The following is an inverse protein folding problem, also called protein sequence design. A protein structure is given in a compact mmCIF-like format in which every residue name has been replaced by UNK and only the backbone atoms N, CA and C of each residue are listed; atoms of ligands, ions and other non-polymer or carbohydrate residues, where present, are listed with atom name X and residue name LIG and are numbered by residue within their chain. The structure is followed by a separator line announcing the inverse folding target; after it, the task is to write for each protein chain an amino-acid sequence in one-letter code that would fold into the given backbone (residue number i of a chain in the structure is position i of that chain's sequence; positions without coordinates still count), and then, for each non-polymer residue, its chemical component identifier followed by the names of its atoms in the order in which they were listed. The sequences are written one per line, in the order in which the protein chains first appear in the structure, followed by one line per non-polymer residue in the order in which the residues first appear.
data_IF_557448164013
#
_entry.id   IF_557448164013
#
_cell.length_a   1.000
_cell.length_b   1.000
_cell.length_c   1.000
_cell.angle_alpha   90.00
_cell.angle_beta   90.00
_cell.angle_gamma   90.00
#
_symmetry.space_group_name_H-M   'P 1'
#
loop_
_entity.id
_entity.type
_entity.pdbx_description
1 polymer ?
#
# COMPACT_ATOMS: atom_id res chain seq x y z
N UNK A 1 7.41 -33.22 -3.49
CA UNK A 1 6.48 -32.84 -4.78
C UNK A 1 5.58 -31.79 -4.21
N UNK A 2 6.42 -30.42 -5.11
CA UNK A 2 5.45 -29.49 -5.04
C UNK A 2 5.15 -29.41 -6.44
N UNK A 3 3.66 -28.86 -6.52
CA UNK A 3 3.14 -28.78 -7.58
C UNK A 3 2.97 -27.40 -7.88
N UNK A 4 3.07 -27.16 -9.72
CA UNK A 4 3.02 -26.23 -9.67
C UNK A 4 2.11 -25.05 -10.04
N UNK A 5 1.31 -24.26 -9.23
CA UNK A 5 -0.16 -23.92 -8.94
C UNK A 5 -1.08 -23.38 -10.37
N UNK A 6 -0.14 -22.94 -11.81
CA UNK A 6 -0.47 -23.01 -13.01
C UNK A 6 -1.17 -23.82 -13.88
N UNK A 7 -0.58 -25.24 -13.09
CA UNK A 7 -1.59 -26.71 -13.44
C UNK A 7 -3.09 -26.21 -12.79
N UNK A 8 -3.13 -25.48 -12.18
CA UNK A 8 -4.77 -25.92 -11.65
C UNK A 8 -5.71 -25.01 -12.89
N UNK A 9 -5.00 -24.64 -13.47
CA UNK A 9 -5.76 -24.00 -14.74
C UNK A 9 -6.55 -24.40 -15.49
N UNK A 10 -5.81 -25.69 -15.72
CA UNK A 10 -6.81 -26.80 -16.11
C UNK A 10 -7.90 -26.76 -15.54
N UNK A 11 -8.42 -26.95 -14.17
CA UNK A 11 -10.06 -27.11 -13.69
C UNK A 11 -10.78 -26.13 -14.45
N UNK A 12 -10.33 -24.93 -15.11
CA UNK A 12 -11.44 -24.15 -15.52
C UNK A 12 -11.97 -24.75 -16.94
N UNK A 13 -11.49 -25.36 -17.70
CA UNK A 13 -11.95 -26.60 -18.65
C UNK A 13 -13.13 -27.74 -18.38
N UNK A 14 -13.68 -27.64 -16.94
CA UNK A 14 -14.02 -28.66 -16.82
C UNK A 14 -15.61 -28.00 -16.70
N UNK A 15 -16.69 -29.04 -16.95
CA UNK A 15 -18.08 -28.32 -16.88
C UNK A 15 -18.42 -27.79 -15.64
N UNK A 16 -18.10 -28.02 -14.46
CA UNK A 16 -18.12 -27.59 -13.04
C UNK A 16 -17.76 -26.31 -12.59
N UNK A 17 -16.90 -26.44 -13.56
CA UNK A 17 -16.05 -25.09 -13.21
C UNK A 17 -17.03 -23.56 -13.10
N UNK A 18 -16.59 -22.13 -12.36
CA UNK A 18 -17.53 -21.55 -12.04
C UNK A 18 -17.32 -20.23 -12.19
N UNK A 19 -17.42 -18.95 -12.04
CA UNK A 19 -16.94 -17.93 -12.20
C UNK A 19 -16.04 -17.81 -10.47
N UNK A 20 -16.42 -18.22 -9.50
CA UNK A 20 -15.46 -18.29 -8.50
C UNK A 20 -13.89 -19.12 -8.48
N UNK A 21 -13.88 -20.01 -9.34
CA UNK A 21 -13.15 -20.89 -9.72
C UNK A 21 -11.77 -19.51 -10.36
N UNK A 22 -12.31 -18.96 -11.20
CA UNK A 22 -11.84 -17.23 -11.98
C UNK A 22 -10.78 -17.00 -10.44
N UNK A 23 -11.55 -16.37 -9.96
CA UNK A 23 -11.37 -15.78 -8.34
C UNK A 23 -10.03 -16.46 -7.31
N UNK A 24 -10.45 -17.64 -7.41
CA UNK A 24 -9.69 -18.76 -6.46
C UNK A 24 -8.70 -18.68 -7.24
N UNK A 25 -8.32 -19.38 -8.21
CA UNK A 25 -7.06 -20.03 -8.79
C UNK A 25 -6.27 -18.88 -9.40
N UNK A 26 -6.64 -17.87 -9.35
CA UNK A 26 -6.04 -16.13 -9.63
C UNK A 26 -5.42 -15.75 -8.30
N UNK A 27 -5.95 -16.04 -7.36
CA UNK A 27 -5.37 -15.78 -6.17
C UNK A 27 -4.09 -16.70 -5.51
N UNK A 28 -4.36 -17.84 -5.68
CA UNK A 28 -3.62 -19.28 -5.57
C UNK A 28 -2.33 -18.78 -5.97
N UNK A 29 -2.61 -18.81 -7.50
CA UNK A 29 -1.29 -18.35 -8.17
C UNK A 29 -0.13 -17.00 -7.40
N UNK A 30 -1.49 -16.10 -7.36
CA UNK A 30 -0.67 -14.92 -6.66
C UNK A 30 -0.10 -14.82 -5.30
N UNK A 31 -0.46 -15.56 -4.54
CA UNK A 31 -0.21 -16.05 -3.45
C UNK A 31 0.95 -16.99 -3.51
N UNK A 32 1.07 -17.80 -4.27
CA UNK A 32 2.68 -18.91 -4.28
C UNK A 32 3.83 -17.42 -4.80
N UNK A 33 3.75 -16.60 -5.47
CA UNK A 33 4.61 -15.23 -5.99
C UNK A 33 4.63 -14.50 -4.44
N UNK A 34 3.40 -14.01 -3.82
CA UNK A 34 4.22 -13.24 -2.73
C UNK A 34 4.29 -14.20 -1.65
N UNK A 35 4.36 -15.71 -1.27
CA UNK A 35 5.05 -16.16 -0.50
C UNK A 35 6.45 -16.45 -0.94
N UNK A 36 6.91 -16.59 -1.94
CA UNK A 36 8.29 -16.44 -2.48
C UNK A 36 8.80 -14.99 -1.72
N UNK A 37 8.18 -13.99 -2.24
CA UNK A 37 8.80 -12.74 -1.98
C UNK A 37 8.68 -12.63 -0.53
N UNK A 38 7.71 -12.83 0.37
CA UNK A 38 7.87 -13.02 1.71
C UNK A 38 8.98 -14.11 2.66
N UNK A 39 9.09 -15.35 1.71
CA UNK A 39 10.23 -15.97 2.46
C UNK A 39 11.62 -15.55 1.89
N UNK A 40 11.94 -14.67 0.60
CA UNK A 40 13.15 -14.46 0.15
C UNK A 40 13.73 -13.01 0.92
N UNK A 41 12.66 -12.12 0.90
CA UNK A 41 13.20 -10.65 1.89
C UNK A 41 12.54 -10.69 3.42
N UNK A 42 12.19 -11.99 3.71
CA UNK A 42 12.12 -12.29 5.32
C UNK A 42 12.81 -12.97 6.10
N UNK A 43 13.59 -13.35 4.96
CA UNK A 43 14.87 -14.44 5.68
C UNK A 43 16.01 -13.98 6.62
N UNK A 44 15.93 -14.91 7.43
CA UNK A 44 16.97 -14.80 8.46
C UNK A 44 18.60 -14.18 8.18
N UNK A 45 18.85 -14.23 6.72
CA UNK A 45 19.83 -14.20 6.71
C UNK A 45 19.76 -13.20 5.62
N UNK A 46 19.52 -11.91 5.67
CA UNK A 46 19.48 -11.02 4.40
C UNK A 46 20.30 -11.18 3.33
N UNK A 47 19.41 -10.76 2.05
CA UNK A 47 20.31 -11.20 0.89
C UNK A 47 21.45 -9.52 0.83
N UNK A 48 22.28 -9.63 -0.09
CA UNK A 48 23.53 -9.12 -0.16
C UNK A 48 22.27 -7.80 -0.93
N UNK A 49 22.64 -6.49 -0.67
CA UNK A 49 22.01 -5.00 -1.53
C UNK A 49 21.46 -6.01 -3.09
N UNK A 50 23.14 -5.32 -3.86
CA UNK A 50 22.61 -5.80 -5.13
C UNK A 50 21.38 -7.04 -5.73
N UNK A 51 21.38 -7.89 -4.95
CA UNK A 51 20.65 -8.93 -4.93
C UNK A 51 19.11 -8.57 -4.47
N UNK A 52 19.06 -8.24 -3.67
CA UNK A 52 18.06 -7.46 -3.33
C UNK A 52 16.96 -6.69 -4.43
N UNK A 53 17.63 -5.77 -5.10
CA UNK A 53 17.16 -4.56 -6.57
C UNK A 53 17.54 -5.71 -7.53
N UNK A 54 17.78 -6.64 -8.17
CA UNK A 54 17.98 -8.12 -8.83
C UNK A 54 16.37 -8.60 -8.42
N UNK A 55 16.30 -9.03 -7.47
CA UNK A 55 14.93 -10.06 -6.94
C UNK A 55 13.59 -9.00 -7.21
N UNK A 56 13.96 -7.57 -6.73
CA UNK A 56 12.38 -6.96 -7.07
C UNK A 56 12.33 -6.57 -8.30
N UNK A 57 13.33 -6.72 -9.18
CA UNK A 57 13.12 -6.68 -10.38
C UNK A 57 11.81 -7.78 -11.05
N UNK A 58 12.29 -8.80 -10.71
CA UNK A 58 12.68 -10.01 -10.49
C UNK A 58 10.98 -10.85 -10.68
N UNK A 59 10.68 -10.25 -9.56
CA UNK A 59 9.43 -10.19 -8.46
C UNK A 59 8.09 -9.87 -9.16
N UNK A 60 8.56 -8.43 -9.45
CA UNK A 60 7.86 -7.58 -10.32
C UNK A 60 7.31 -8.23 -12.18
N UNK A 61 8.42 -8.58 -12.47
CA UNK A 61 7.99 -9.18 -13.71
C UNK A 61 7.21 -10.19 -13.55
N UNK A 62 7.53 -11.01 -12.51
CA UNK A 62 6.65 -12.51 -12.16
C UNK A 62 5.01 -11.68 -12.27
N UNK A 63 4.92 -10.66 -10.82
CA UNK A 63 3.44 -9.99 -10.59
C UNK A 63 3.19 -9.43 -12.23
N UNK A 64 3.88 -9.02 -13.22
CA UNK A 64 3.14 -8.33 -14.47
C UNK A 64 2.73 -9.48 -15.27
N UNK A 65 3.50 -10.73 -15.03
CA UNK A 65 3.15 -11.98 -15.96
C UNK A 65 1.86 -12.36 -15.52
N UNK A 66 1.59 -12.92 -14.24
CA UNK A 66 0.74 -13.27 -13.58
C UNK A 66 -0.52 -12.21 -13.86
N UNK A 67 -0.47 -10.94 -13.42
CA UNK A 67 -1.78 -10.16 -14.01
C UNK A 67 -2.10 -10.33 -15.55
N UNK A 68 -0.77 -9.78 -16.09
CA UNK A 68 -1.69 -10.27 -17.91
C UNK A 68 -2.19 -11.61 -18.47
N UNK A 69 -1.42 -12.70 -17.72
CA UNK A 69 -2.24 -14.39 -18.15
C UNK A 69 -3.80 -14.31 -17.16
N UNK A 70 -3.88 -13.85 -16.25
CA UNK A 70 -5.21 -13.97 -15.36
C UNK A 70 -6.31 -12.50 -16.24
N UNK A 71 -5.88 -11.46 -16.56
CA UNK A 71 -6.96 -10.72 -17.26
C UNK A 71 -7.55 -11.30 -18.30
N UNK A 72 -6.29 -11.60 -19.45
CA UNK A 72 -6.31 -12.54 -20.32
C UNK A 72 -7.82 -13.78 -20.29
N UNK A 73 -7.24 -14.57 -19.65
CA UNK A 73 -8.41 -15.57 -18.78
C UNK A 73 -9.72 -15.37 -18.40
N UNK A 74 -9.72 -14.35 -17.63
CA UNK A 74 -10.71 -13.63 -17.67
C UNK A 74 -11.70 -12.80 -18.44
N UNK A 75 -11.09 -12.01 -19.50
CA UNK A 75 -11.54 -11.76 -20.63
C UNK A 75 -12.04 -12.85 -21.44
N UNK A 76 -11.38 -13.78 -21.93
CA UNK A 76 -11.75 -14.87 -22.80
C UNK A 76 -13.16 -15.84 -22.15
N UNK A 77 -12.63 -16.09 -20.61
CA UNK A 77 -13.90 -17.09 -20.25
C UNK A 77 -15.33 -15.70 -19.85
N UNK A 78 -15.16 -15.26 -19.74
CA UNK A 78 -16.88 -14.27 -19.12
C UNK A 78 -17.11 -13.05 -20.72
N UNK A 79 -18.39 -13.08 -20.69
CA UNK A 79 -18.79 -12.41 -22.04
C UNK A 79 -18.53 -11.07 -21.63
N UNK A 80 -18.50 -10.60 -22.57
CA UNK A 80 -18.41 -8.38 -22.20
C UNK A 80 -19.22 -7.97 -21.56
N UNK A 81 -20.28 -8.94 -21.52
CA UNK A 81 -21.93 -7.99 -20.49
C UNK A 81 -22.57 -8.88 -19.36
N UNK A 82 -21.33 -10.08 -19.13
CA UNK A 82 -21.02 -10.64 -17.99
C UNK A 82 -20.77 -9.30 -16.84
N UNK A 83 -21.88 -9.56 -15.96
CA UNK A 83 -22.42 -8.88 -14.56
C UNK A 83 -20.85 -9.30 -13.82
N UNK A 84 -20.04 -10.09 -13.67
CA UNK A 84 -18.90 -10.83 -13.19
C UNK A 84 -17.63 -10.19 -13.27
N UNK A 85 -17.66 -9.91 -14.78
CA UNK A 85 -16.19 -9.44 -15.35
C UNK A 85 -15.81 -8.70 -15.08
N UNK A 86 -16.59 -7.26 -14.81
CA UNK A 86 -16.24 -6.12 -14.62
C UNK A 86 -15.50 -5.84 -12.72
N UNK A 87 -16.05 -6.45 -11.80
CA UNK A 87 -15.30 -6.53 -10.97
C UNK A 87 -14.21 -7.60 -10.27
N UNK A 88 -14.30 -9.11 -11.41
CA UNK A 88 -13.04 -9.68 -11.18
C UNK A 88 -12.00 -9.02 -11.79
N UNK A 89 -11.91 -8.17 -12.99
CA UNK A 89 -10.86 -7.17 -13.30
C UNK A 89 -10.17 -6.33 -12.48
N UNK A 90 -11.39 -5.39 -11.72
CA UNK A 90 -11.13 -4.80 -10.85
C UNK A 90 -10.26 -5.02 -9.42
N UNK A 91 -10.48 -6.73 -9.03
CA UNK A 91 -9.83 -7.33 -7.55
C UNK A 91 -8.34 -7.55 -8.67
N UNK A 92 -8.32 -8.13 -9.80
CA UNK A 92 -7.25 -8.51 -10.36
C UNK A 92 -6.27 -7.00 -10.37
N UNK A 93 -6.71 -6.01 -10.90
CA UNK A 93 -5.78 -4.79 -10.58
C UNK A 93 -5.76 -4.52 -9.20
N UNK A 94 -6.37 -4.23 -8.46
CA UNK A 94 -6.14 -3.83 -7.03
C UNK A 94 -5.64 -4.58 -6.10
N UNK A 95 -5.54 -6.17 -6.39
CA UNK A 95 -4.17 -7.20 -6.18
C UNK A 95 -3.16 -7.28 -6.17
N UNK A 96 -3.10 -6.92 -7.71
CA UNK A 96 -1.57 -6.58 -8.22
C UNK A 96 -0.64 -5.07 -7.49
N UNK A 97 -1.80 -3.94 -7.13
CA UNK A 97 -1.32 -2.90 -6.90
C UNK A 97 -1.14 -3.42 -5.66
N UNK A 98 -1.52 -4.19 -4.71
CA UNK A 98 -1.51 -4.53 -3.18
C UNK A 98 0.10 -5.13 -2.98
N UNK A 99 0.34 -6.09 -4.31
CA UNK A 99 1.53 -6.95 -4.36
C UNK A 99 2.77 -6.60 -4.56
N UNK A 100 2.93 -5.45 -5.30
CA UNK A 100 3.81 -4.66 -5.85
C UNK A 100 4.08 -3.82 -4.92
N UNK A 101 3.43 -2.83 -4.03
CA UNK A 101 3.26 -1.94 -2.71
C UNK A 101 4.17 -2.74 -2.04
N UNK A 102 3.49 -4.14 -1.25
CA UNK A 102 4.64 -4.88 -0.73
C UNK A 102 5.79 -5.61 -0.66
N UNK A 103 5.52 -5.83 -1.80
CA UNK A 103 7.30 -5.88 -2.41
C UNK A 103 8.06 -5.16 -2.13
N UNK A 104 7.61 -3.53 -2.73
CA UNK A 104 8.94 -2.81 -2.21
C UNK A 104 8.82 -2.31 -0.71
N UNK A 105 7.78 -2.35 -0.02
CA UNK A 105 8.33 -2.35 1.43
C UNK A 105 9.30 -3.39 1.70
N UNK A 106 8.52 -4.40 1.50
CA UNK A 106 9.72 -5.20 2.10
C UNK A 106 11.23 -5.25 1.56
N UNK A 107 11.41 -4.77 0.22
CA UNK A 107 12.39 -4.71 -0.05
C UNK A 107 13.33 -3.98 0.79
N UNK A 108 12.39 -2.64 0.64
CA UNK A 108 12.88 -1.42 1.90
C UNK A 108 13.21 -2.16 3.19
N UNK A 109 12.69 -2.77 4.10
CA UNK A 109 12.74 -3.66 5.37
C UNK A 109 14.03 -4.21 5.43
N UNK A 110 13.86 -5.33 4.01
CA UNK A 110 15.39 -6.27 4.19
C UNK A 110 16.64 -5.25 3.04
N UNK A 111 16.31 -4.10 2.71
CA UNK A 111 17.71 -3.34 2.83
C UNK A 111 18.08 -2.57 4.03
N UNK A 112 17.49 -2.59 5.28
CA UNK A 112 17.40 -2.16 6.87
C UNK A 112 17.45 -0.61 6.57
N UNK A 113 16.40 -0.06 5.06
CA UNK A 113 16.41 1.69 5.36
C UNK A 113 14.99 1.66 6.37
N UNK A 114 15.51 2.41 7.18
CA UNK A 114 14.78 3.44 8.04
C UNK A 114 14.63 4.67 8.15
N UNK A 115 15.72 5.31 7.62
CA UNK A 115 15.65 6.77 7.48
C UNK A 115 15.59 7.14 6.14
N UNK A 116 14.73 7.75 5.74
CA UNK A 116 14.27 8.44 3.99
C UNK A 116 15.34 9.82 3.51
N UNK A 117 16.16 10.20 4.51
CA UNK A 117 17.49 10.67 4.21
C UNK A 117 18.31 10.41 4.27
N UNK A 118 18.86 8.78 4.42
CA UNK A 118 19.58 8.27 4.34
C UNK A 118 19.67 7.58 3.12
N UNK A 119 18.77 7.31 2.44
CA UNK A 119 18.50 6.43 1.20
C UNK A 119 19.49 6.80 0.45
N UNK A 120 20.39 5.69 -0.58
CA UNK A 120 20.81 5.32 -1.51
C UNK A 120 19.90 5.37 -2.46
N UNK A 121 20.24 6.06 -4.08
CA UNK A 121 19.41 6.11 -5.50
C UNK A 121 18.63 5.08 -5.29
N UNK A 122 19.06 3.97 -5.14
CA UNK A 122 18.13 2.78 -5.38
C UNK A 122 17.23 2.60 -4.26
N UNK A 123 17.11 2.80 -3.19
CA UNK A 123 16.52 2.75 -2.14
C UNK A 123 14.87 3.70 -2.03
N UNK A 124 15.84 4.95 -2.99
CA UNK A 124 15.10 6.21 -2.83
C UNK A 124 13.78 5.59 -4.45
N UNK A 125 14.41 5.09 -5.17
CA UNK A 125 13.82 4.53 -6.73
C UNK A 125 12.62 3.46 -5.99
N UNK A 126 12.87 2.84 -5.21
CA UNK A 126 12.01 1.30 -4.81
C UNK A 126 10.76 2.02 -3.68
N UNK A 127 11.73 3.19 -2.94
CA UNK A 127 10.15 4.10 -2.16
C UNK A 127 9.47 4.75 -3.00
N UNK A 128 9.80 5.46 -3.82
CA UNK A 128 8.91 6.24 -4.78
C UNK A 128 8.01 4.84 -6.02
N UNK A 129 8.30 3.81 -6.11
CA UNK A 129 7.66 2.60 -6.23
C UNK A 129 6.85 2.23 -5.83
N UNK A 130 6.98 2.03 -4.06
CA UNK A 130 5.54 1.66 -3.12
C UNK A 130 4.80 2.98 -3.34
N UNK A 131 5.20 3.98 -3.16
CA UNK A 131 3.97 5.19 -3.36
C UNK A 131 3.24 5.44 -4.33
N UNK A 132 4.49 5.15 -5.62
CA UNK A 132 3.33 5.07 -6.87
C UNK A 132 2.61 3.34 -7.01
N UNK A 133 2.61 2.61 -6.70
CA UNK A 133 1.86 1.76 -6.14
C UNK A 133 0.58 1.61 -5.80
N UNK A 134 0.57 2.52 -4.53
CA UNK A 134 -0.33 3.37 -3.43
C UNK A 134 -0.99 4.22 -3.87
N UNK A 135 -0.49 5.19 -4.59
CA UNK A 135 -1.65 5.66 -5.61
C UNK A 135 -2.39 5.57 -6.35
N UNK A 136 -1.73 4.44 -7.40
CA UNK A 136 -2.36 3.31 -8.39
C UNK A 136 -3.63 3.10 -7.38
N UNK A 137 -3.30 2.24 -6.38
CA UNK A 137 -4.37 1.60 -5.15
C UNK A 137 -5.72 2.32 -4.89
N UNK A 138 -5.41 3.79 -4.63
CA UNK A 138 -6.16 4.20 -4.12
C UNK A 138 -7.42 4.60 -5.47
N UNK A 139 -6.56 5.46 -6.73
CA UNK A 139 -7.60 5.34 -8.16
C UNK A 139 -8.12 4.74 -8.36
N UNK A 140 -7.36 3.21 -8.67
CA UNK A 140 -8.49 1.92 -8.70
C UNK A 140 -9.78 1.86 -7.55
N UNK A 141 -9.58 1.98 -6.48
CA UNK A 141 -10.64 2.00 -5.74
C UNK A 141 -11.43 2.89 -5.63
N UNK A 142 -11.11 4.52 -6.00
CA UNK A 142 -12.19 5.52 -6.41
C UNK A 142 -12.57 6.27 -7.77
N UNK A 143 -11.76 5.70 -8.67
CA UNK A 143 -12.60 5.88 -9.53
C UNK A 143 -12.99 5.28 -10.53
N UNK A 144 -12.03 3.81 -10.37
CA UNK A 144 -13.23 2.67 -11.57
C UNK A 144 -13.74 1.37 -11.23
N UNK A 145 -14.82 1.73 -10.02
CA UNK A 145 -15.23 0.22 -9.45
C UNK A 145 -16.16 0.23 -8.64
N UNK A 146 -17.58 1.29 -9.25
CA UNK A 146 -19.05 0.88 -7.92
C UNK A 146 -19.18 -0.15 -7.31
N UNK A 147 -18.75 -1.20 -9.08
CA UNK A 147 -19.15 -2.73 -8.80
C UNK A 147 -18.68 -3.32 -7.96
N UNK A 148 -17.28 -3.11 -7.72
CA UNK A 148 -16.37 -3.76 -7.04
C UNK A 148 -16.42 -3.21 -4.96
N UNK A 149 -16.75 -2.03 -5.07
CA UNK A 149 -16.97 -1.73 -3.97
C UNK A 149 -18.56 -1.93 -3.29
N UNK A 150 -19.43 -2.41 -4.11
CA UNK A 150 -20.64 -2.86 -3.63
C UNK A 150 -20.25 -4.28 -2.88
N UNK A 151 -19.28 -4.70 -3.72
CA UNK A 151 -18.88 -6.43 -3.51
C UNK A 151 -18.39 -6.74 -1.88
N UNK A 152 -17.35 -5.31 -1.54
CA UNK A 152 -16.81 -5.43 -0.22
C UNK A 152 -18.01 -5.36 1.06
N UNK A 153 -19.18 -5.60 1.06
CA UNK A 153 -20.09 -6.22 2.04
C UNK A 153 -20.21 -6.97 2.42
N UNK A 154 -19.45 -7.85 1.22
CA UNK A 154 -19.50 -9.47 1.95
C UNK A 154 -18.03 -9.48 2.15
N UNK A 155 -16.79 -8.63 2.31
CA UNK A 155 -15.30 -8.88 2.21
C UNK A 155 -15.49 -9.12 3.59
N UNK A 156 -14.41 -10.33 3.80
CA UNK A 156 -13.61 -10.63 5.02
C UNK A 156 -13.16 -9.46 5.53
N UNK A 157 -13.06 -8.92 7.26
CA UNK A 157 -11.92 -8.38 8.16
C UNK A 157 -11.18 -7.72 7.42
N UNK A 158 -10.12 -8.48 6.89
CA UNK A 158 -8.57 -8.35 6.35
C UNK A 158 -9.12 -7.33 4.64
N UNK A 159 -9.33 -7.66 4.70
CA UNK A 159 -10.00 -6.74 3.14
C UNK A 159 -10.16 -5.19 2.78
N UNK A 160 -10.88 -5.14 4.45
CA UNK A 160 -10.78 -3.67 4.90
C UNK A 160 -9.56 -3.24 5.17
N UNK A 161 -9.11 -3.66 6.07
CA UNK A 161 -7.62 -3.41 6.53
C UNK A 161 -6.36 -3.20 5.67
N UNK A 162 -6.69 -3.66 4.23
CA UNK A 162 -5.91 -3.90 3.28
C UNK A 162 -6.07 -2.57 3.13
N UNK A 163 -7.62 -2.18 2.55
CA UNK A 163 -7.91 -0.88 2.12
C UNK A 163 -7.24 0.00 3.01
N UNK A 164 -7.28 -0.16 4.37
CA UNK A 164 -6.99 1.43 5.47
C UNK A 164 -5.60 1.66 5.41
N UNK A 165 -5.10 0.04 5.28
CA UNK A 165 -3.17 0.26 5.25
C UNK A 165 -2.81 0.92 3.44
N UNK A 166 -3.45 0.71 2.76
CA UNK A 166 -3.05 1.61 1.64
C UNK A 166 -3.17 3.04 1.69
N UNK A 167 -3.88 3.28 2.53
CA UNK A 167 -4.25 4.64 2.17
C UNK A 167 -3.16 5.56 3.32
N UNK A 168 -3.36 4.65 4.53
CA UNK A 168 -2.40 5.11 5.40
C UNK A 168 -0.78 5.48 4.96
N UNK A 169 -0.43 4.39 4.11
CA UNK A 169 0.76 3.89 4.14
C UNK A 169 1.05 5.45 2.83
N UNK A 170 -0.20 5.58 2.14
CA UNK A 170 0.00 6.55 1.43
C UNK A 170 0.25 8.21 1.31
N UNK A 171 -0.45 8.58 2.94
CA UNK A 171 -0.64 9.79 3.33
C UNK A 171 1.45 9.71 3.97
N UNK A 172 1.65 8.70 4.72
CA UNK A 172 2.84 8.44 5.35
C UNK A 172 3.91 8.91 4.09
N UNK A 173 3.82 7.94 3.41
CA UNK A 173 4.87 8.24 1.87
C UNK A 173 4.97 9.72 1.25
N UNK A 174 3.48 10.40 1.02
CA UNK A 174 3.18 11.53 0.64
C UNK A 174 4.04 12.65 1.84
N UNK A 175 4.00 12.36 2.87
CA UNK A 175 4.39 13.05 4.05
C UNK A 175 6.19 12.81 3.64
N UNK A 176 6.43 12.26 3.72
CA UNK A 176 8.36 11.40 3.72
C UNK A 176 8.51 11.87 2.48
N UNK A 177 7.88 11.96 1.65
CA UNK A 177 8.46 12.44 0.36
C UNK A 177 7.71 13.36 -0.54
N UNK A 178 7.91 14.60 0.20
CA UNK A 178 7.15 16.28 -0.01
C UNK A 178 6.68 16.14 -1.86
N UNK A 179 5.81 16.73 -1.70
CA UNK A 179 4.77 16.55 -2.80
C UNK A 179 4.38 18.23 -2.95
N UNK A 180 4.06 18.40 -4.64
CA UNK A 180 3.42 19.76 -4.55
C UNK A 180 1.87 19.84 -3.95
N UNK A 181 1.48 20.96 -3.67
CA UNK A 181 0.01 21.40 -3.03
C UNK A 181 -1.09 20.37 -3.69
N UNK A 182 -0.85 20.65 -4.89
CA UNK A 182 -1.93 20.30 -5.82
C UNK A 182 -2.28 18.46 -5.86
N UNK A 183 -1.01 17.50 -5.89
CA UNK A 183 -0.58 16.63 -5.11
C UNK A 183 -1.71 16.23 -4.16
N UNK A 184 -1.51 16.89 -2.68
CA UNK A 184 -1.63 17.15 -1.52
C UNK A 184 -3.46 17.35 -1.88
N UNK A 185 -3.78 17.87 -2.46
CA UNK A 185 -5.19 18.27 -2.49
C UNK A 185 -6.07 17.18 -2.97
N UNK A 186 -4.95 16.42 -4.19
CA UNK A 186 -5.88 15.08 -4.81
C UNK A 186 -5.74 14.34 -4.12
N UNK A 187 -5.14 13.84 -3.17
CA UNK A 187 -5.14 12.88 -2.02
C UNK A 187 -6.39 13.09 -1.02
N UNK A 188 -5.90 14.61 -0.53
CA UNK A 188 -7.31 14.63 -0.24
C UNK A 188 -8.63 14.18 -0.24
N UNK A 189 -8.75 14.82 -1.70
CA UNK A 189 -10.30 14.50 -2.26
C UNK A 189 -10.20 13.19 -2.32
N UNK A 190 -9.42 12.24 -2.87
CA UNK A 190 -9.20 10.70 -3.28
C UNK A 190 -9.53 10.55 -1.55
N UNK A 191 -8.80 10.73 -0.64
CA UNK A 191 -9.04 9.91 0.56
C UNK A 191 -10.69 10.46 1.21
N UNK A 192 -11.23 11.26 1.18
CA UNK A 192 -12.52 11.80 1.75
C UNK A 192 -13.37 10.92 0.76
N UNK A 193 -13.45 10.76 -0.65
CA UNK A 193 -14.01 9.94 -1.47
C UNK A 193 -14.09 8.30 -1.22
N UNK A 194 -12.93 7.24 -0.78
CA UNK A 194 -12.58 6.32 -0.59
C UNK A 194 -13.31 6.20 0.78
N UNK A 195 -12.82 7.42 2.29
CA UNK A 195 -13.92 7.24 3.21
C UNK A 195 -15.71 7.21 2.95
N UNK A 196 -16.12 7.92 2.25
CA UNK A 196 -17.58 8.13 1.79
C UNK A 196 -17.97 6.54 1.07
N UNK A 197 -17.57 6.54 0.32
CA UNK A 197 -18.00 4.74 -0.02
C UNK A 197 -17.60 3.29 0.45
N UNK A 198 -16.93 3.52 1.63
CA UNK A 198 -16.48 2.64 2.52
C UNK A 198 -17.59 2.65 3.39
N UNK A 199 -17.76 3.86 3.70
CA UNK A 199 -18.92 3.97 4.99
C UNK A 199 -19.59 3.36 4.55
N UNK A 200 -20.39 3.58 3.27
CA UNK A 200 -21.55 3.76 2.42
C UNK A 200 -21.68 1.90 2.04
N UNK A 201 -20.54 0.93 2.11
CA UNK A 201 -20.37 -0.14 2.11
C UNK A 201 -20.27 -0.31 3.08
N UNK A 202 -19.92 -0.16 4.75
CA UNK A 202 -20.49 -0.82 6.29
C UNK A 202 -21.83 -0.71 6.19
N UNK A 203 -22.62 0.40 6.05
CA UNK A 203 -23.87 0.80 6.40
C UNK A 203 -24.40 -0.38 5.82
N UNK A 204 -24.19 -0.90 4.80
CA UNK A 204 -25.30 -2.05 3.92
C UNK A 204 -25.43 -3.58 4.14
N UNK A 205 -24.00 -3.43 5.17
CA UNK A 205 -23.45 -4.79 5.33
C UNK A 205 -23.70 -4.77 7.15
N UNK A 206 -24.33 -6.68 7.16
CA UNK A 206 -24.14 -6.65 9.09
C UNK A 206 -22.49 -7.78 9.62
N UNK A 207 -21.98 -7.16 8.49
CA UNK A 207 -20.24 -7.24 9.02
C UNK A 207 -19.78 -6.36 9.88
N UNK A 208 -19.43 -6.53 11.65
CA UNK A 208 -18.43 -6.68 12.00
C UNK A 208 -18.24 -5.64 12.41
N UNK A 209 -17.81 -5.49 13.84
CA UNK A 209 -17.31 -4.04 14.75
C UNK A 209 -15.90 -3.31 14.44
N UNK A 210 -15.37 -4.12 13.64
CA UNK A 210 -14.13 -3.81 13.07
C UNK A 210 -14.07 -3.35 11.89
N UNK A 211 -14.58 -3.44 10.92
CA UNK A 211 -14.93 -2.42 10.02
C UNK A 211 -14.79 -1.20 10.27
N UNK A 212 -16.14 -0.68 11.41
CA UNK A 212 -15.98 0.48 12.10
C UNK A 212 -14.57 1.38 12.48
N UNK A 213 -13.77 0.33 12.85
CA UNK A 213 -12.52 0.95 13.84
C UNK A 213 -11.56 1.43 12.39
N UNK A 214 -11.25 0.84 11.27
CA UNK A 214 -10.88 1.26 10.28
C UNK A 214 -11.17 2.19 9.27
N UNK A 215 -12.40 2.32 9.75
CA UNK A 215 -12.99 4.05 9.15
C UNK A 215 -12.86 5.08 9.93
N UNK A 216 -12.80 4.59 10.92
CA UNK A 216 -12.51 6.09 12.17
C UNK A 216 -11.26 6.26 11.98
N UNK A 217 -10.29 5.21 11.71
CA UNK A 217 -8.59 5.62 12.25
C UNK A 217 -8.29 6.23 10.27
N UNK A 218 -8.91 6.14 9.54
CA UNK A 218 -8.91 6.65 8.69
C UNK A 218 -9.52 8.28 7.92
N UNK A 219 -10.88 8.24 8.65
CA UNK A 219 -11.24 9.98 8.85
C UNK A 219 -10.54 10.80 9.39
N UNK A 220 -10.34 10.23 10.78
CA UNK A 220 -8.61 10.87 11.93
C UNK A 220 -7.46 11.13 10.91
N UNK A 221 -7.02 10.25 10.09
CA UNK A 221 -5.98 10.38 9.56
C UNK A 221 -5.76 11.62 8.10
N UNK A 222 -7.65 11.10 7.60
CA UNK A 222 -7.37 12.33 6.60
C UNK A 222 -7.72 13.71 6.93
N UNK A 223 -8.60 13.97 8.37
CA UNK A 223 -8.56 15.45 9.14
C UNK A 223 -7.42 15.54 9.20
N UNK A 224 -6.47 14.85 10.30
CA UNK A 224 -4.74 15.50 10.74
C UNK A 224 -4.15 15.94 9.43
N UNK A 225 -4.09 15.12 7.93
CA UNK A 225 -3.33 15.42 7.24
C UNK A 225 -3.74 16.53 6.64
N UNK A 226 -4.94 17.33 6.56
CA UNK A 226 -5.92 18.30 6.15
C UNK A 226 -4.95 19.49 6.79
N UNK A 227 -5.28 19.44 8.09
CA UNK A 227 -5.24 20.19 9.25
C UNK A 227 -3.43 20.42 8.84
N UNK A 228 -2.35 19.71 8.68
CA UNK A 228 -1.23 20.13 8.62
C UNK A 228 -0.76 20.47 7.56
N UNK A 229 -1.69 20.36 6.42
CA UNK A 229 -1.69 21.11 5.19
C UNK A 229 -1.71 22.94 5.48
N UNK A 230 -2.99 23.26 5.82
CA UNK A 230 -3.66 24.41 6.26
C UNK A 230 -2.62 24.82 6.81
N UNK A 231 -2.23 24.36 8.29
CA UNK A 231 -1.19 25.24 8.77
C UNK A 231 0.09 25.74 8.30
N UNK A 232 0.89 24.78 7.42
CA UNK A 232 1.90 25.42 6.31
C UNK A 232 1.76 25.86 5.47
N UNK A 233 0.62 26.36 4.66
CA UNK A 233 0.01 27.40 4.16
C UNK A 233 -0.01 28.68 4.70
N UNK A 234 -0.57 28.39 5.99
CA UNK A 234 -0.75 30.15 6.52
C UNK A 234 0.35 30.90 7.16
N UNK A 235 1.72 29.91 6.72
CA UNK A 235 3.13 31.19 6.92
C UNK A 235 3.14 31.79 6.42
N UNK A 236 2.97 32.16 4.99
CA UNK A 236 3.79 32.39 3.62
C UNK A 236 3.43 34.00 3.65
N UNK A 237 2.81 34.86 4.40
CA UNK A 237 2.99 36.51 4.64
C UNK A 237 3.94 37.42 4.76
N UNK A 238 5.09 36.65 5.79
CA UNK A 238 5.90 37.32 6.52
C UNK A 238 7.12 37.13 5.38
N UNK A 239 8.32 37.80 5.35
CA UNK A 239 9.65 37.71 4.55
C UNK A 239 10.48 36.78 5.40
N UNK A 240 11.19 35.82 5.13
CA UNK A 240 12.26 35.07 5.36
C UNK A 240 11.44 33.51 5.17
N UNK A 241 11.28 33.11 4.30
CA UNK A 241 10.53 31.65 4.12
C UNK A 241 12.04 30.58 4.09
N UNK A 242 12.54 30.32 5.53
CA UNK A 242 13.50 29.26 5.23
C UNK A 242 12.45 27.79 5.26
N UNK A 243 12.80 27.52 4.53
CA UNK A 243 11.80 26.16 4.42
C UNK A 243 11.98 24.92 5.25
N UNK A 244 11.31 25.30 6.42
CA UNK A 244 11.68 24.31 7.48
C UNK A 244 10.61 22.78 6.96
N UNK A 245 11.75 21.51 6.79
CA UNK A 245 10.94 20.98 7.00
C UNK A 245 9.82 20.48 7.68
N UNK A 246 8.24 20.00 7.17
CA UNK A 246 7.63 19.67 8.36
C UNK A 246 8.08 18.74 9.34
N UNK A 247 9.12 17.80 9.49
CA UNK A 247 9.82 16.65 10.67
C UNK A 247 10.05 17.51 11.88
N UNK A 248 10.49 18.54 11.63
CA UNK A 248 10.26 19.59 12.46
C UNK A 248 9.13 19.99 13.94
N UNK A 249 8.02 19.53 13.30
CA UNK A 249 7.15 19.09 14.31
C UNK A 249 7.29 17.78 14.75
N UNK A 250 7.81 17.43 15.96
CA UNK A 250 8.25 16.17 16.65
C UNK A 250 7.46 15.45 16.62
N UNK A 251 6.02 16.13 17.03
CA UNK A 251 4.59 15.06 17.43
C UNK A 251 4.35 14.64 16.47
N UNK A 252 4.10 14.60 14.70
CA UNK A 252 3.61 14.35 13.68
C UNK A 252 4.10 13.00 13.66
N UNK A 253 5.34 12.28 14.04
CA UNK A 253 6.26 11.18 13.76
C UNK A 253 5.21 10.20 15.02
N UNK A 254 4.89 10.52 16.02
CA UNK A 254 4.34 9.88 17.32
C UNK A 254 3.01 9.30 17.04
N UNK A 255 2.07 10.71 16.89
CA UNK A 255 0.62 11.09 15.92
C UNK A 255 0.52 10.07 15.15
N UNK A 256 1.97 10.07 13.98
CA UNK A 256 1.59 8.94 13.09
C UNK A 256 1.54 7.42 13.12
N UNK A 257 2.19 7.24 14.41
CA UNK A 257 1.69 5.90 14.76
C UNK A 257 0.84 5.69 15.92
N UNK A 258 0.01 6.77 16.42
CA UNK A 258 -1.00 6.38 16.89
C UNK A 258 -2.54 6.12 16.48
N UNK A 259 -2.05 6.58 14.54
CA UNK A 259 -3.17 6.24 13.95
C UNK A 259 -3.64 4.85 13.58
N UNK A 260 -2.53 4.00 13.96
CA UNK A 260 -2.74 2.68 13.93
C UNK A 260 -3.19 1.71 14.85
N UNK A 261 -4.15 0.88 14.96
CA UNK A 261 -4.60 0.11 16.36
C UNK A 261 -2.97 -1.00 16.13
N UNK A 262 -3.33 -0.95 17.83
CA UNK A 262 -1.47 -2.07 17.76
C UNK A 262 -2.00 -3.33 17.59
N UNK A 263 -3.10 -3.74 17.68
CA UNK A 263 -3.87 -5.02 16.81
C UNK A 263 -3.53 -4.96 15.35
N UNK A 264 -3.89 -4.08 14.38
CA UNK A 264 -3.45 -4.26 13.35
C UNK A 264 -1.96 -3.73 12.81
N UNK A 265 -0.80 -3.54 14.08
CA UNK A 265 0.47 -3.51 13.16
C UNK A 265 0.75 -5.06 14.10
N UNK A 266 0.40 -5.39 14.96
CA UNK A 266 0.58 -6.79 15.42
C UNK A 266 0.07 -7.91 15.02
N UNK A 267 -1.46 -8.11 14.51
CA UNK A 267 -1.53 -8.85 13.73
C UNK A 267 -1.25 -8.85 11.97
N UNK A 268 -1.08 -8.40 11.87
CA UNK A 268 -1.03 -7.57 10.25
C UNK A 268 0.69 -7.77 9.63
N UNK A 269 1.31 -6.97 10.48
CA UNK A 269 3.22 -7.05 10.02
C UNK A 269 2.94 -6.42 8.71
N UNK A 270 2.43 -4.99 8.84
CA UNK A 270 2.59 -4.59 7.68
C UNK A 270 3.90 -3.86 7.50
N UNK A 271 4.67 -4.17 5.86
CA UNK A 271 6.27 -3.57 5.85
C UNK A 271 5.50 -2.46 5.37
N UNK A 272 6.96 -1.06 5.80
CA UNK A 272 6.79 0.47 5.24
C UNK A 272 6.17 1.39 6.47
N UNK A 273 5.38 0.52 7.62
CA UNK A 273 4.84 1.23 8.43
C UNK A 273 6.27 1.79 9.37
N UNK A 274 7.79 1.65 9.78
CA UNK A 274 8.35 1.51 10.44
C UNK A 274 9.24 2.80 9.90
N UNK A 275 8.88 3.44 8.43
CA UNK A 275 9.73 4.57 7.69
C UNK A 275 9.97 5.30 8.45
N UNK A 276 11.00 6.27 8.46
CA UNK A 276 11.19 7.80 9.12
C UNK A 276 11.62 8.66 8.50
N UNK A 277 12.00 10.06 8.52
CA UNK A 277 12.64 10.79 8.31
C UNK A 277 13.44 11.77 9.47
N UNK A 278 15.17 11.22 9.71
CA UNK A 278 15.61 11.95 10.34
C UNK A 278 16.93 13.14 9.37
N UNK A 279 17.20 14.45 9.69
CA UNK A 279 18.25 14.87 8.73
C UNK A 279 19.65 14.33 9.18
N UNK A 280 20.12 13.87 8.66
CA UNK A 280 21.37 13.03 8.51
C UNK A 280 22.48 14.50 9.15
N UNK A 281 22.25 15.45 9.07
CA UNK A 281 23.13 16.80 9.60
C UNK A 281 23.08 17.06 11.24
N UNK A 282 21.76 16.16 11.77
CA UNK A 282 21.66 16.38 13.11
C UNK A 282 22.73 15.40 13.62
N UNK A 283 22.80 14.05 13.02
CA UNK A 283 23.65 12.55 13.50
C UNK A 283 25.30 13.46 13.89
N UNK A 284 25.53 14.38 12.40
CA UNK A 284 26.86 15.11 12.65
C UNK A 284 26.70 16.31 14.01
N UNK A 285 25.96 16.90 13.83
CA UNK A 285 25.63 17.62 15.11
C UNK A 285 25.41 17.02 16.01
N UNK A 286 25.36 15.72 16.94
CA UNK A 286 25.05 14.84 18.07
C UNK A 286 26.91 14.41 17.79
N UNK A 287 27.13 14.06 16.81
CA UNK A 287 28.97 13.44 17.23
C UNK A 287 30.19 14.10 17.54
N UNK A 288 29.72 16.20 16.89
CA UNK A 288 30.44 16.48 17.38
C UNK A 288 30.48 17.12 19.53
N UNK A 289 29.10 16.83 20.07
CA UNK A 289 29.02 16.46 21.27
C UNK A 289 29.58 15.08 22.17
N UNK A 290 30.16 14.40 21.02
CA UNK A 290 30.42 12.77 21.76
C UNK A 290 31.59 13.11 22.38
N UNK A 291 32.70 13.84 21.56
CA UNK A 291 34.22 14.09 21.73
C UNK A 291 34.67 15.44 23.13
N UNK A 292 34.14 15.37 24.44
CA UNK A 292 34.00 15.79 25.01
C UNK A 292 34.14 14.82 26.19
N UNK A 293 35.31 14.31 26.30
CA UNK A 293 35.86 13.80 27.89
C UNK A 293 37.56 14.00 27.95
#
# INVERSE_FOLDING_TARGET
MTGNARRCRKLLHQPSSTVLDLRLLSQVELNVIRVHINETLGAKIPLARADIAAFVQEAKLDLDLWFEDWQRIIENALAPDDEERAPLLAALRIQKCWSEMMLHCKALRSLGVENVAAMSPVERKILLMAKASARKHLSLMTIEHDSYLEKLKYAMDFVWAKCAFCFLLLLKLSRLLSEGKEEHEELLTHGNRLLEDLTKSVSNSNAASNGNAYLQILRLSIEKYGRTLQESGLGDEGENADTAPFWELFDAQTELTSFVPEQFVSEWDFPGLNLFYFPTTWQDFFADFSLAV
#
